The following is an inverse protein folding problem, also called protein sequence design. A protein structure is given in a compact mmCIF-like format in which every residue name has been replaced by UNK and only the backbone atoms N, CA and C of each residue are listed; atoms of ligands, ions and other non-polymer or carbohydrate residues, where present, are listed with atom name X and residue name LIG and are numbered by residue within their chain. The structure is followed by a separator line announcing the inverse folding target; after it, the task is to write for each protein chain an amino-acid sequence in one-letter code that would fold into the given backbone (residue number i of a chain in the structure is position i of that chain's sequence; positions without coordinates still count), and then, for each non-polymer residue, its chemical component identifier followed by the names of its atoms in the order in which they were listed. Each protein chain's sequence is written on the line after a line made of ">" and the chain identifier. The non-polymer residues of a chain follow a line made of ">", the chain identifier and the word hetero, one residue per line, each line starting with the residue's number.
data_IF_715217533211
#
_entry.id   IF_715217533211
#
_cell.length_a   1.000
_cell.length_b   1.000
_cell.length_c   1.000
_cell.angle_alpha   90.00
_cell.angle_beta   90.00
_cell.angle_gamma   90.00
#
_symmetry.space_group_name_H-M   'P 1'
#
loop_
_entity.id
_entity.type
_entity.pdbx_description
1 polymer ?
2 branched ?
3 non-polymer ?
4 water ?
#
# COMPACT_ATOMS: atom_id res chain seq x y z
N UNK A 1 -0.52 4.77 15.97
CA UNK A 1 -0.27 3.61 15.08
C UNK A 1 0.30 4.19 13.81
N UNK A 2 1.33 3.50 13.25
CA UNK A 2 1.99 4.06 12.04
C UNK A 2 1.87 3.03 10.92
N UNK A 3 1.22 3.47 9.86
CA UNK A 3 0.90 2.72 8.68
C UNK A 3 1.56 3.25 7.38
N UNK A 4 2.06 2.30 6.57
CA UNK A 4 2.68 2.73 5.31
C UNK A 4 2.37 1.83 4.16
N UNK A 5 2.45 2.40 2.96
CA UNK A 5 2.29 1.57 1.72
C UNK A 5 3.58 1.80 0.98
N UNK A 6 4.27 0.73 0.60
CA UNK A 6 5.58 0.82 -0.06
C UNK A 6 5.69 -0.13 -1.24
N UNK A 7 5.99 0.53 -2.37
CA UNK A 7 6.21 -0.17 -3.66
C UNK A 7 7.76 -0.32 -3.71
N UNK A 8 8.13 -1.60 -3.56
CA UNK A 8 9.58 -1.95 -3.59
C UNK A 8 9.83 -2.59 -4.97
N UNK A 9 10.45 -1.82 -5.80
CA UNK A 9 10.71 -2.18 -7.19
C UNK A 9 11.37 -3.57 -7.20
N UNK A 10 10.73 -4.42 -7.95
CA UNK A 10 11.07 -5.80 -8.19
C UNK A 10 11.42 -6.49 -6.86
N UNK A 11 10.50 -6.39 -5.89
CA UNK A 11 10.83 -7.09 -4.62
C UNK A 11 10.86 -8.60 -4.94
N UNK A 12 12.00 -9.21 -4.66
CA UNK A 12 12.14 -10.60 -4.87
C UNK A 12 13.46 -11.21 -4.33
N UNK A 13 13.64 -12.44 -4.86
CA UNK A 13 14.82 -13.20 -4.42
C UNK A 13 16.10 -12.47 -4.63
N UNK A 14 16.32 -11.97 -5.86
CA UNK A 14 17.59 -11.31 -6.11
C UNK A 14 17.82 -10.21 -5.09
N UNK A 15 16.80 -9.37 -4.92
CA UNK A 15 16.90 -8.21 -4.01
C UNK A 15 17.12 -8.59 -2.57
N UNK A 16 16.34 -9.52 -2.08
CA UNK A 16 16.44 -9.93 -0.65
C UNK A 16 17.77 -10.67 -0.34
N UNK A 17 18.43 -11.14 -1.32
CA UNK A 17 19.67 -11.89 -1.27
C UNK A 17 20.85 -10.97 -1.14
N UNK A 18 20.60 -9.68 -1.31
CA UNK A 18 21.67 -8.67 -1.15
C UNK A 18 21.50 -8.22 0.30
N UNK A 19 22.44 -8.54 1.16
CA UNK A 19 22.36 -8.17 2.60
C UNK A 19 22.37 -6.65 2.78
N UNK A 20 23.06 -5.87 2.03
CA UNK A 20 23.06 -4.41 2.17
C UNK A 20 21.64 -3.85 1.85
N UNK A 21 21.05 -4.36 0.78
CA UNK A 21 19.70 -3.95 0.33
C UNK A 21 18.68 -4.44 1.37
N UNK A 22 18.83 -5.69 1.78
CA UNK A 22 17.92 -6.33 2.73
C UNK A 22 17.84 -5.55 4.06
N UNK A 23 19.04 -5.08 4.40
CA UNK A 23 19.25 -4.33 5.64
C UNK A 23 18.44 -3.04 5.66
N UNK A 24 18.47 -2.28 4.58
CA UNK A 24 17.70 -1.05 4.52
C UNK A 24 16.19 -1.29 4.50
N UNK A 25 15.84 -2.39 3.79
CA UNK A 25 14.41 -2.77 3.68
C UNK A 25 13.87 -3.05 5.08
N UNK A 26 14.59 -3.81 5.84
CA UNK A 26 14.19 -4.15 7.22
C UNK A 26 13.98 -2.88 8.05
N UNK A 27 14.92 -2.00 7.91
CA UNK A 27 14.99 -0.69 8.60
C UNK A 27 13.68 0.06 8.35
N UNK A 28 13.40 0.23 7.07
CA UNK A 28 12.17 0.93 6.65
C UNK A 28 10.93 0.32 7.24
N UNK A 29 10.74 -0.97 7.10
CA UNK A 29 9.62 -1.76 7.57
C UNK A 29 9.39 -1.57 9.10
N UNK A 30 10.58 -1.67 9.80
CA UNK A 30 10.46 -1.55 11.29
C UNK A 30 9.93 -0.23 11.78
N UNK A 31 9.83 0.76 10.99
CA UNK A 31 9.30 2.10 11.40
C UNK A 31 7.81 1.95 11.57
N UNK A 32 7.22 0.86 11.05
CA UNK A 32 5.72 0.81 11.03
C UNK A 32 5.08 -0.32 11.74
N UNK A 33 3.81 -0.09 12.18
CA UNK A 33 2.99 -1.10 12.81
C UNK A 33 2.31 -1.95 11.75
N UNK A 34 1.97 -1.30 10.64
CA UNK A 34 1.33 -1.97 9.49
C UNK A 34 2.03 -1.55 8.21
N UNK A 35 2.47 -2.47 7.35
CA UNK A 35 3.07 -2.00 6.11
C UNK A 35 2.54 -2.89 4.97
N UNK A 36 2.10 -2.24 3.88
CA UNK A 36 1.64 -2.83 2.69
C UNK A 36 2.85 -2.81 1.72
N UNK A 37 3.21 -4.00 1.30
CA UNK A 37 4.32 -4.08 0.34
C UNK A 37 3.77 -4.47 -1.06
N UNK A 38 4.22 -3.67 -2.05
CA UNK A 38 3.75 -3.98 -3.41
C UNK A 38 4.94 -4.30 -4.34
N UNK A 39 4.52 -4.85 -5.46
CA UNK A 39 5.50 -5.30 -6.49
C UNK A 39 6.31 -6.48 -5.97
N UNK A 40 5.58 -7.40 -5.33
CA UNK A 40 6.20 -8.65 -4.77
C UNK A 40 6.18 -9.64 -5.96
N UNK A 41 7.39 -9.81 -6.52
CA UNK A 41 7.56 -10.75 -7.66
C UNK A 41 8.20 -11.98 -7.06
N UNK A 42 7.32 -12.86 -6.56
CA UNK A 42 7.82 -14.04 -5.76
C UNK A 42 6.81 -15.15 -5.80
N UNK A 43 6.88 -15.87 -6.92
CA UNK A 43 5.96 -17.02 -7.17
C UNK A 43 6.06 -18.07 -6.10
N UNK A 44 7.23 -18.32 -5.55
CA UNK A 44 7.34 -19.39 -4.55
C UNK A 44 7.60 -18.92 -3.12
N UNK A 45 7.33 -17.62 -2.87
CA UNK A 45 7.45 -17.09 -1.54
C UNK A 45 8.79 -17.18 -0.89
N UNK A 46 9.83 -17.27 -1.66
CA UNK A 46 11.22 -17.35 -1.12
C UNK A 46 11.61 -15.99 -0.51
N UNK A 47 11.33 -14.93 -1.29
CA UNK A 47 11.70 -13.56 -0.86
C UNK A 47 10.93 -13.14 0.39
N UNK A 48 9.64 -13.43 0.40
CA UNK A 48 8.76 -13.13 1.52
C UNK A 48 9.30 -13.84 2.79
N UNK A 49 9.71 -15.09 2.52
CA UNK A 49 10.25 -15.92 3.66
C UNK A 49 11.59 -15.33 4.11
N UNK A 50 12.46 -14.85 3.28
CA UNK A 50 13.73 -14.25 3.67
C UNK A 50 13.53 -12.97 4.50
N UNK A 51 12.52 -12.21 4.13
CA UNK A 51 12.18 -10.99 4.82
C UNK A 51 11.64 -11.32 6.22
N UNK A 52 10.81 -12.28 6.39
CA UNK A 52 10.23 -12.64 7.66
C UNK A 52 11.33 -13.17 8.54
N UNK A 53 12.34 -13.78 7.87
CA UNK A 53 13.46 -14.38 8.64
C UNK A 53 14.07 -13.25 9.45
N UNK A 54 14.44 -12.21 8.71
CA UNK A 54 15.04 -11.01 9.26
C UNK A 54 14.20 -10.29 10.31
N UNK A 55 12.92 -10.09 9.95
CA UNK A 55 12.04 -9.40 10.88
C UNK A 55 11.84 -10.11 12.21
N UNK A 56 11.73 -11.40 12.24
CA UNK A 56 11.42 -12.23 13.39
C UNK A 56 12.74 -12.88 13.89
N UNK A 57 13.84 -12.35 13.47
CA UNK A 57 15.11 -13.04 13.90
C UNK A 57 15.32 -13.12 15.40
N UNK A 58 14.72 -12.22 16.17
CA UNK A 58 14.88 -12.18 17.63
C UNK A 58 13.65 -12.67 18.37
N UNK A 59 12.50 -12.56 17.76
CA UNK A 59 11.22 -12.94 18.38
C UNK A 59 10.42 -13.49 17.20
N UNK A 60 9.89 -14.67 17.32
CA UNK A 60 9.13 -15.32 16.24
C UNK A 60 7.82 -14.62 15.93
N UNK A 61 7.38 -13.76 16.84
CA UNK A 61 6.17 -12.98 16.67
C UNK A 61 6.40 -11.47 16.56
N UNK A 62 7.53 -11.05 15.97
CA UNK A 62 7.78 -9.62 15.82
C UNK A 62 6.68 -9.09 14.81
N UNK A 63 6.66 -9.77 13.67
CA UNK A 63 5.73 -9.49 12.60
C UNK A 63 4.99 -10.71 12.10
N UNK A 64 3.69 -10.54 11.84
CA UNK A 64 2.84 -11.55 11.23
C UNK A 64 2.53 -10.97 9.86
N UNK A 65 1.90 -11.76 8.99
CA UNK A 65 1.57 -11.33 7.64
C UNK A 65 0.35 -12.04 7.01
N UNK A 66 -0.11 -11.42 5.96
CA UNK A 66 -1.17 -11.80 5.03
C UNK A 66 -0.56 -11.57 3.63
N UNK A 67 -0.63 -12.56 2.78
CA UNK A 67 -0.10 -12.39 1.40
C UNK A 67 -1.23 -12.81 0.46
N UNK A 68 -1.39 -12.12 -0.62
CA UNK A 68 -2.38 -12.57 -1.64
C UNK A 68 -1.74 -13.58 -2.55
N UNK A 69 -2.49 -14.11 -3.50
CA UNK A 69 -1.97 -15.02 -4.57
C UNK A 69 -1.25 -14.11 -5.54
N UNK A 70 -0.40 -14.55 -6.44
CA UNK A 70 0.25 -13.73 -7.44
C UNK A 70 -0.87 -13.22 -8.37
N UNK A 71 -1.09 -11.94 -8.56
CA UNK A 71 -2.16 -11.39 -9.39
C UNK A 71 -1.69 -10.70 -10.65
N UNK A 72 -2.52 -10.78 -11.70
CA UNK A 72 -2.15 -10.10 -12.99
C UNK A 72 -3.03 -10.74 -14.09
N UNK A 73 -3.11 -10.04 -15.17
CA UNK A 73 -3.99 -10.44 -16.32
C UNK A 73 -3.22 -11.03 -17.44
N UNK A 74 -2.05 -10.46 -17.67
CA UNK A 74 -1.14 -10.96 -18.78
C UNK A 74 -0.34 -12.08 -18.19
N UNK A 75 0.94 -12.01 -18.23
CA UNK A 75 1.84 -13.08 -17.71
C UNK A 75 2.62 -12.63 -16.49
N UNK A 76 2.81 -11.34 -16.40
CA UNK A 76 3.54 -10.67 -15.31
C UNK A 76 2.66 -10.68 -14.09
N UNK A 77 3.06 -11.13 -12.93
CA UNK A 77 2.31 -11.21 -11.70
C UNK A 77 3.01 -10.65 -10.42
N UNK A 78 2.19 -10.13 -9.51
CA UNK A 78 2.68 -9.58 -8.25
C UNK A 78 1.75 -9.96 -7.09
N UNK A 79 2.27 -10.02 -5.92
CA UNK A 79 1.46 -10.23 -4.73
C UNK A 79 1.35 -8.92 -3.95
N UNK A 80 0.31 -8.89 -3.10
CA UNK A 80 0.14 -7.82 -2.14
C UNK A 80 0.65 -8.44 -0.78
N UNK A 81 1.61 -7.78 -0.17
CA UNK A 81 2.02 -8.33 1.16
C UNK A 81 1.76 -7.30 2.27
N UNK A 82 1.00 -7.79 3.27
CA UNK A 82 0.74 -6.92 4.47
C UNK A 82 1.57 -7.46 5.67
N UNK A 83 2.41 -6.70 6.23
CA UNK A 83 3.17 -7.05 7.44
C UNK A 83 2.56 -6.23 8.60
N UNK A 84 2.45 -6.83 9.74
CA UNK A 84 1.85 -6.11 10.91
C UNK A 84 2.41 -6.66 12.22
N UNK A 85 2.47 -5.82 13.20
CA UNK A 85 2.95 -6.18 14.58
C UNK A 85 1.72 -6.69 15.34
N UNK A 86 1.77 -7.95 15.70
CA UNK A 86 0.63 -8.64 16.33
C UNK A 86 0.29 -8.13 17.73
N UNK A 87 1.24 -7.41 18.31
CA UNK A 87 1.09 -6.82 19.61
C UNK A 87 0.36 -5.49 19.50
N UNK A 88 0.25 -4.96 18.33
CA UNK A 88 -0.46 -3.70 18.11
C UNK A 88 -1.84 -3.83 17.45
N UNK A 89 -1.86 -4.76 16.54
CA UNK A 89 -3.03 -4.98 15.65
C UNK A 89 -3.30 -6.44 15.47
N UNK A 90 -4.49 -6.72 15.04
CA UNK A 90 -4.99 -8.08 14.80
C UNK A 90 -5.79 -8.17 13.52
N UNK A 91 -5.69 -9.26 12.80
CA UNK A 91 -6.45 -9.43 11.57
C UNK A 91 -7.79 -10.12 11.89
N UNK A 92 -8.85 -9.41 11.56
CA UNK A 92 -10.19 -9.94 11.80
C UNK A 92 -10.71 -10.79 10.65
N UNK A 93 -10.38 -10.34 9.41
CA UNK A 93 -10.87 -10.99 8.24
C UNK A 93 -10.08 -10.47 7.05
N UNK A 94 -10.17 -11.19 5.96
CA UNK A 94 -9.50 -10.77 4.73
C UNK A 94 -10.25 -11.34 3.59
N UNK A 95 -10.17 -10.69 2.43
CA UNK A 95 -10.79 -11.27 1.23
C UNK A 95 -10.12 -10.56 0.06
N UNK A 96 -10.18 -11.29 -1.06
CA UNK A 96 -9.64 -10.76 -2.33
C UNK A 96 -10.84 -10.19 -3.07
N UNK A 97 -10.78 -9.00 -3.59
CA UNK A 97 -11.91 -8.42 -4.35
C UNK A 97 -12.10 -9.25 -5.64
N UNK A 98 -13.36 -9.60 -5.87
CA UNK A 98 -13.79 -10.38 -7.01
C UNK A 98 -14.12 -9.35 -8.08
N UNK A 99 -13.23 -9.14 -9.05
CA UNK A 99 -13.46 -8.21 -10.19
C UNK A 99 -14.14 -8.81 -11.48
N UNK A 100 -14.42 -10.11 -11.57
CA UNK A 100 -14.79 -10.82 -12.84
C UNK A 100 -13.73 -11.86 -13.33
N UNK A 101 -13.74 -12.15 -14.63
CA UNK A 101 -12.80 -13.13 -15.29
C UNK A 101 -12.95 -14.66 -14.92
N UNK A 104 -12.20 -14.50 -20.03
CA UNK A 104 -11.66 -13.12 -19.82
C UNK A 104 -11.98 -11.98 -20.87
N UNK A 105 -11.56 -10.75 -20.52
CA UNK A 105 -12.12 -9.50 -21.11
C UNK A 105 -12.87 -8.54 -20.13
N UNK A 106 -13.52 -9.07 -19.08
CA UNK A 106 -14.43 -8.32 -18.20
C UNK A 106 -13.87 -7.76 -16.89
N UNK A 107 -12.83 -8.34 -16.33
CA UNK A 107 -12.28 -7.91 -15.02
C UNK A 107 -11.85 -6.46 -15.02
N UNK A 108 -12.11 -5.69 -13.98
CA UNK A 108 -11.79 -4.30 -13.84
C UNK A 108 -10.40 -3.94 -13.35
N UNK A 109 -9.63 -4.87 -12.93
CA UNK A 109 -8.25 -4.55 -12.40
C UNK A 109 -7.16 -5.49 -12.85
N UNK A 110 -5.95 -5.05 -13.00
CA UNK A 110 -4.85 -5.97 -13.34
C UNK A 110 -4.56 -6.74 -12.01
N UNK A 111 -4.48 -5.95 -10.95
CA UNK A 111 -4.22 -6.62 -9.63
C UNK A 111 -5.37 -6.32 -8.67
N UNK A 112 -6.46 -7.08 -8.76
CA UNK A 112 -7.62 -6.83 -7.88
C UNK A 112 -7.13 -6.70 -6.44
N UNK A 113 -7.72 -5.70 -5.78
CA UNK A 113 -7.40 -5.39 -4.39
C UNK A 113 -7.61 -6.53 -3.39
N UNK A 114 -6.60 -6.60 -2.53
CA UNK A 114 -6.61 -7.48 -1.37
C UNK A 114 -7.28 -6.58 -0.31
N UNK A 115 -8.11 -7.08 0.55
CA UNK A 115 -8.78 -6.34 1.59
C UNK A 115 -8.57 -7.02 2.92
N UNK A 116 -8.15 -6.23 3.92
CA UNK A 116 -7.90 -6.70 5.24
C UNK A 116 -8.58 -5.80 6.29
N UNK A 117 -9.24 -6.50 7.20
CA UNK A 117 -9.93 -5.82 8.31
C UNK A 117 -9.05 -5.99 9.56
N UNK A 118 -8.70 -4.92 10.17
CA UNK A 118 -7.88 -4.90 11.38
C UNK A 118 -8.69 -4.47 12.59
N UNK A 119 -8.17 -4.91 13.72
CA UNK A 119 -8.60 -4.62 15.08
C UNK A 119 -7.41 -3.84 15.67
N UNK A 120 -7.61 -2.63 16.12
CA UNK A 120 -6.67 -1.72 16.71
C UNK A 120 -7.26 -1.14 18.04
N UNK A 121 -6.65 -1.66 19.11
CA UNK A 121 -7.11 -1.27 20.46
C UNK A 121 -6.49 0.04 20.90
N UNK A 122 -5.33 0.39 20.40
CA UNK A 122 -4.69 1.63 20.84
C UNK A 122 -5.26 2.90 20.21
N UNK A 123 -6.07 2.79 19.19
CA UNK A 123 -6.60 3.96 18.49
C UNK A 123 -8.07 4.23 18.65
N UNK A 124 -8.45 5.42 18.22
CA UNK A 124 -9.87 5.89 18.30
C UNK A 124 -10.78 4.91 17.56
N UNK A 125 -10.44 4.64 16.31
CA UNK A 125 -11.10 3.66 15.48
C UNK A 125 -10.66 2.28 16.05
N UNK A 126 -11.51 1.40 16.32
CA UNK A 126 -11.20 0.08 16.85
C UNK A 126 -11.18 -1.01 15.81
N UNK A 127 -11.75 -0.68 14.66
CA UNK A 127 -11.90 -1.59 13.53
C UNK A 127 -11.93 -0.76 12.25
N UNK A 128 -11.14 -1.25 11.29
CA UNK A 128 -11.09 -0.55 9.99
C UNK A 128 -10.50 -1.59 9.02
N UNK A 129 -10.66 -1.39 7.73
CA UNK A 129 -10.20 -2.12 6.65
C UNK A 129 -9.23 -1.29 5.80
N UNK A 130 -8.28 -2.06 5.18
CA UNK A 130 -7.30 -1.39 4.30
C UNK A 130 -7.51 -2.05 2.97
N UNK A 131 -7.60 -1.32 1.89
CA UNK A 131 -7.77 -1.79 0.53
C UNK A 131 -6.46 -1.51 -0.18
N UNK A 132 -5.82 -2.51 -0.70
CA UNK A 132 -4.52 -2.28 -1.39
C UNK A 132 -4.65 -2.19 -2.91
N UNK A 133 -3.98 -1.24 -3.55
CA UNK A 133 -4.03 -1.21 -4.95
C UNK A 133 -2.71 -0.83 -5.58
N UNK A 134 -2.17 -1.68 -6.41
CA UNK A 134 -0.96 -1.29 -7.21
C UNK A 134 -1.57 -1.18 -8.64
N UNK A 135 -1.91 0.04 -9.09
CA UNK A 135 -2.57 0.13 -10.40
C UNK A 135 -1.67 -0.14 -11.59
N UNK A 136 -2.35 -0.37 -12.75
CA UNK A 136 -1.55 -0.52 -14.02
C UNK A 136 -1.48 0.90 -14.58
N UNK A 137 -0.28 1.42 -14.83
CA UNK A 137 -0.05 2.75 -15.31
C UNK A 137 -1.05 3.14 -16.41
N UNK A 138 -1.10 2.36 -17.44
CA UNK A 138 -1.92 2.44 -18.60
C UNK A 138 -3.39 2.63 -18.25
N UNK A 139 -3.74 1.95 -17.18
CA UNK A 139 -5.19 1.98 -16.83
C UNK A 139 -5.49 2.62 -15.50
N UNK A 140 -4.61 3.50 -15.07
CA UNK A 140 -4.75 4.16 -13.79
C UNK A 140 -6.11 4.79 -13.51
N UNK A 141 -6.54 5.62 -14.46
CA UNK A 141 -7.87 6.29 -14.27
C UNK A 141 -8.99 5.30 -13.99
N UNK A 142 -9.19 4.32 -14.86
CA UNK A 142 -10.21 3.29 -14.74
C UNK A 142 -10.17 2.55 -13.37
N UNK A 143 -8.96 2.17 -13.02
CA UNK A 143 -8.66 1.47 -11.78
C UNK A 143 -8.96 2.22 -10.52
N UNK A 144 -8.45 3.50 -10.50
CA UNK A 144 -8.75 4.30 -9.30
C UNK A 144 -10.26 4.50 -9.22
N UNK A 145 -10.88 4.72 -10.37
CA UNK A 145 -12.36 4.92 -10.40
C UNK A 145 -13.09 3.71 -9.86
N UNK A 146 -12.62 2.49 -10.14
CA UNK A 146 -13.22 1.27 -9.70
C UNK A 146 -13.06 1.07 -8.20
N UNK A 147 -12.12 1.79 -7.55
CA UNK A 147 -12.02 1.60 -6.09
C UNK A 147 -13.31 2.09 -5.37
N UNK A 148 -14.01 2.94 -6.16
CA UNK A 148 -15.32 3.42 -5.55
C UNK A 148 -16.21 2.19 -5.38
N UNK A 149 -16.20 1.25 -6.36
CA UNK A 149 -17.01 0.04 -6.31
C UNK A 149 -16.54 -0.91 -5.20
N UNK A 150 -15.21 -0.93 -5.03
CA UNK A 150 -14.64 -1.76 -3.93
C UNK A 150 -15.18 -1.23 -2.60
N UNK A 151 -15.09 0.06 -2.36
CA UNK A 151 -15.60 0.64 -1.06
C UNK A 151 -16.98 0.04 -0.78
N UNK A 152 -17.88 0.16 -1.77
CA UNK A 152 -19.22 -0.36 -1.65
C UNK A 152 -19.21 -1.82 -1.23
N UNK A 153 -18.31 -2.57 -1.90
CA UNK A 153 -18.28 -4.03 -1.62
C UNK A 153 -17.91 -4.31 -0.18
N UNK A 154 -17.00 -3.53 0.36
CA UNK A 154 -16.57 -3.61 1.73
C UNK A 154 -17.73 -3.28 2.67
N UNK A 155 -18.47 -2.24 2.31
CA UNK A 155 -19.60 -1.79 3.12
C UNK A 155 -20.69 -2.88 3.16
N UNK A 156 -20.85 -3.53 2.04
CA UNK A 156 -21.89 -4.58 1.94
C UNK A 156 -21.52 -5.83 2.73
N UNK A 157 -20.23 -6.14 2.77
CA UNK A 157 -19.67 -7.31 3.43
C UNK A 157 -19.46 -7.16 4.91
N UNK A 158 -18.75 -6.11 5.32
CA UNK A 158 -18.45 -5.92 6.75
C UNK A 158 -19.33 -4.86 7.41
N UNK A 159 -20.05 -4.09 6.60
CA UNK A 159 -20.94 -3.08 7.22
C UNK A 159 -20.09 -2.03 7.90
N UNK A 160 -18.92 -1.81 7.31
CA UNK A 160 -17.99 -0.86 7.90
C UNK A 160 -17.81 0.31 6.99
N UNK A 161 -17.74 1.49 7.52
CA UNK A 161 -17.57 2.72 6.71
C UNK A 161 -16.09 3.11 6.79
N UNK A 162 -15.45 2.74 7.84
CA UNK A 162 -14.02 3.08 8.10
C UNK A 162 -13.03 2.31 7.23
N UNK A 163 -12.64 2.78 6.10
CA UNK A 163 -11.73 2.14 5.15
C UNK A 163 -10.66 3.08 4.62
N UNK A 164 -9.39 2.44 4.64
CA UNK A 164 -8.24 3.18 4.13
C UNK A 164 -7.89 2.50 2.82
N UNK A 165 -7.80 3.28 1.75
CA UNK A 165 -7.45 2.83 0.41
C UNK A 165 -6.03 3.37 0.17
N UNK A 166 -5.13 2.44 -0.17
CA UNK A 166 -3.72 2.93 -0.33
C UNK A 166 -2.89 2.16 -1.33
N UNK A 167 -1.85 2.80 -1.81
CA UNK A 167 -0.92 2.09 -2.66
C UNK A 167 -0.35 2.98 -3.75
N UNK A 168 0.34 2.23 -4.65
CA UNK A 168 0.90 2.94 -5.82
C UNK A 168 -0.23 3.01 -6.90
N UNK A 169 -0.89 4.16 -6.90
CA UNK A 169 -2.01 4.35 -7.82
C UNK A 169 -1.58 4.94 -9.15
N UNK A 170 -0.36 5.29 -9.29
CA UNK A 170 0.24 5.95 -10.49
C UNK A 170 -0.61 7.22 -10.73
N UNK A 171 -1.07 7.81 -9.65
CA UNK A 171 -2.00 8.95 -9.65
C UNK A 171 -1.51 10.31 -9.99
N UNK A 172 -0.64 10.45 -10.93
CA UNK A 172 -0.09 11.80 -11.33
C UNK A 172 0.61 11.69 -12.68
N UNK A 173 1.15 12.82 -13.12
CA UNK A 173 2.00 12.90 -14.30
C UNK A 173 1.37 12.36 -15.53
N UNK A 174 1.96 11.43 -16.26
CA UNK A 174 1.44 10.87 -17.47
C UNK A 174 0.23 10.00 -17.36
N UNK A 175 0.08 9.40 -16.21
CA UNK A 175 -0.94 8.37 -15.93
C UNK A 175 -2.30 8.90 -15.51
N UNK A 176 -2.42 9.94 -14.76
CA UNK A 176 -3.65 10.61 -14.36
C UNK A 176 -3.31 12.10 -14.60
N UNK A 177 -3.82 12.63 -15.67
CA UNK A 177 -3.55 14.05 -16.01
C UNK A 177 -4.69 14.91 -15.40
N UNK A 178 -4.44 16.20 -15.50
CA UNK A 178 -5.27 17.24 -14.93
C UNK A 178 -6.74 17.10 -15.20
N UNK A 179 -7.07 16.97 -16.43
CA UNK A 179 -8.51 16.88 -16.82
C UNK A 179 -9.16 15.51 -16.59
N UNK A 180 -8.35 14.58 -16.08
CA UNK A 180 -8.95 13.22 -15.88
C UNK A 180 -9.54 12.99 -14.48
N UNK A 181 -9.29 13.86 -13.53
CA UNK A 181 -9.76 13.69 -12.15
C UNK A 181 -11.26 13.67 -12.07
N UNK A 182 -11.84 14.30 -13.13
CA UNK A 182 -13.31 14.35 -13.20
C UNK A 182 -13.95 12.98 -13.30
N UNK A 183 -13.21 12.09 -13.90
CA UNK A 183 -13.59 10.72 -14.23
C UNK A 183 -13.51 9.72 -13.10
N UNK A 184 -12.90 10.22 -12.04
CA UNK A 184 -12.67 9.36 -10.84
C UNK A 184 -13.61 9.59 -9.70
N UNK A 185 -14.51 8.65 -9.42
CA UNK A 185 -15.52 8.74 -8.36
C UNK A 185 -14.94 8.76 -6.97
N UNK A 186 -13.74 8.13 -6.90
CA UNK A 186 -13.05 8.05 -5.61
C UNK A 186 -12.54 9.47 -5.21
N UNK A 187 -12.50 10.33 -6.27
CA UNK A 187 -12.07 11.71 -6.03
C UNK A 187 -13.26 12.68 -5.97
N UNK A 188 -14.24 12.47 -6.86
CA UNK A 188 -15.34 13.47 -6.91
C UNK A 188 -16.33 13.30 -5.78
N UNK A 189 -16.36 12.06 -5.25
CA UNK A 189 -17.22 11.81 -4.07
C UNK A 189 -16.50 12.32 -2.84
N UNK A 190 -17.16 13.19 -2.06
CA UNK A 190 -16.70 13.82 -0.85
C UNK A 190 -16.73 12.83 0.34
N UNK A 191 -17.07 11.59 0.06
CA UNK A 191 -17.06 10.57 1.11
C UNK A 191 -15.57 10.35 1.57
N UNK A 192 -14.70 10.55 0.60
CA UNK A 192 -13.26 10.28 0.69
C UNK A 192 -12.38 11.47 0.84
N UNK A 193 -11.37 11.31 1.70
CA UNK A 193 -10.35 12.36 1.94
C UNK A 193 -9.02 11.83 1.42
N UNK A 194 -8.38 12.66 0.62
CA UNK A 194 -7.05 12.27 0.06
C UNK A 194 -5.98 12.87 0.94
N UNK A 195 -5.29 12.10 1.71
CA UNK A 195 -4.22 12.52 2.67
C UNK A 195 -2.95 12.93 2.02
N UNK A 196 -2.60 12.22 0.93
CA UNK A 196 -1.39 12.59 0.14
C UNK A 196 -1.93 13.51 -0.93
N UNK A 197 -1.53 14.75 -0.98
CA UNK A 197 -2.01 15.74 -1.99
C UNK A 197 -1.31 15.57 -3.32
N UNK A 198 -1.79 16.16 -4.37
CA UNK A 198 -1.30 16.12 -5.73
C UNK A 198 0.09 16.76 -5.89
N UNK A 199 0.38 17.63 -4.95
CA UNK A 199 1.71 18.32 -4.99
C UNK A 199 2.78 17.49 -4.29
N UNK A 200 2.47 16.35 -3.74
CA UNK A 200 3.53 15.55 -3.03
C UNK A 200 4.41 14.80 -4.02
N UNK A 201 5.64 14.53 -3.62
CA UNK A 201 6.60 13.77 -4.53
C UNK A 201 6.79 12.41 -3.88
N UNK A 202 6.25 11.33 -4.46
CA UNK A 202 6.44 10.00 -3.84
C UNK A 202 7.43 9.17 -4.65
N UNK A 203 8.20 9.74 -5.52
CA UNK A 203 9.15 8.89 -6.29
C UNK A 203 10.59 9.23 -5.90
N UNK A 204 11.37 8.17 -5.75
CA UNK A 204 12.85 8.31 -5.45
C UNK A 204 13.58 8.84 -6.64
N UNK A 205 13.20 8.72 -7.89
CA UNK A 205 13.90 9.32 -9.06
C UNK A 205 13.75 10.80 -9.21
N UNK A 206 14.20 11.42 -10.28
CA UNK A 206 14.11 12.88 -10.50
C UNK A 206 12.74 13.41 -10.86
N UNK A 207 11.74 12.56 -11.09
CA UNK A 207 10.40 13.05 -11.45
C UNK A 207 9.71 13.64 -10.24
N UNK A 208 8.69 14.44 -10.39
CA UNK A 208 8.00 15.01 -9.18
C UNK A 208 6.54 14.59 -9.41
N UNK A 209 6.19 13.44 -8.89
CA UNK A 209 4.85 12.86 -9.11
C UNK A 209 4.27 12.26 -7.86
N UNK A 210 3.01 12.51 -7.63
CA UNK A 210 2.34 11.90 -6.39
C UNK A 210 1.70 10.64 -6.82
N UNK A 211 2.50 9.63 -7.13
CA UNK A 211 1.91 8.35 -7.58
C UNK A 211 1.27 7.56 -6.44
N UNK A 212 1.94 7.54 -5.30
CA UNK A 212 1.54 6.79 -4.08
C UNK A 212 0.53 7.61 -3.26
N UNK A 213 -0.55 7.02 -2.88
CA UNK A 213 -1.60 7.75 -2.15
C UNK A 213 -2.23 7.07 -1.01
N UNK A 214 -2.84 7.82 -0.12
CA UNK A 214 -3.59 7.28 1.02
C UNK A 214 -4.96 7.99 1.06
N UNK A 215 -6.06 7.31 0.93
CA UNK A 215 -7.43 7.81 0.92
C UNK A 215 -8.15 7.22 2.13
N UNK A 216 -9.02 7.96 2.82
CA UNK A 216 -9.76 7.40 3.97
C UNK A 216 -11.24 7.83 3.80
N UNK A 217 -12.09 6.97 4.25
CA UNK A 217 -13.51 7.11 4.30
C UNK A 217 -13.88 6.65 5.73
N UNK A 218 -14.94 7.25 6.26
CA UNK A 218 -15.38 6.89 7.65
C UNK A 218 -15.11 8.04 8.58
N UNK A 219 -16.09 8.63 9.30
CA UNK A 219 -15.74 9.74 10.22
C UNK A 219 -14.87 9.27 11.39
N UNK A 220 -15.07 8.08 11.94
CA UNK A 220 -14.26 7.56 13.06
C UNK A 220 -12.79 7.46 12.62
N UNK A 221 -12.54 6.92 11.46
CA UNK A 221 -11.17 6.80 10.92
C UNK A 221 -10.62 8.19 10.61
N UNK A 222 -11.40 8.99 9.89
CA UNK A 222 -10.97 10.36 9.55
C UNK A 222 -10.64 11.09 10.86
N UNK A 223 -11.34 10.94 11.95
CA UNK A 223 -11.03 11.62 13.21
C UNK A 223 -9.73 11.07 13.85
N UNK A 224 -9.37 9.87 13.53
CA UNK A 224 -8.18 9.17 14.06
C UNK A 224 -6.85 9.55 13.42
N UNK A 225 -6.85 10.07 12.19
CA UNK A 225 -5.61 10.50 11.52
C UNK A 225 -5.00 11.68 12.27
N UNK A 226 -3.73 11.70 12.52
CA UNK A 226 -3.00 12.78 13.17
C UNK A 226 -2.77 13.78 12.06
N UNK A 227 -3.22 15.00 12.22
CA UNK A 227 -3.09 16.03 11.20
C UNK A 227 -1.67 16.34 10.85
N UNK A 228 -1.41 16.24 9.54
CA UNK A 228 -0.17 16.47 8.89
C UNK A 228 0.85 15.34 8.94
N UNK A 229 0.39 14.19 9.41
CA UNK A 229 1.31 13.04 9.53
C UNK A 229 1.44 12.28 8.21
N UNK A 230 0.43 12.48 7.32
CA UNK A 230 0.44 11.74 6.06
C UNK A 230 1.51 12.29 5.17
N UNK A 231 2.53 11.50 4.81
CA UNK A 231 3.57 12.03 3.95
C UNK A 231 4.44 10.89 3.38
N UNK A 232 5.07 11.16 2.31
CA UNK A 232 6.03 10.16 1.75
C UNK A 232 7.25 10.20 2.70
N UNK A 233 7.94 9.06 2.84
CA UNK A 233 9.13 8.96 3.70
C UNK A 233 10.35 9.00 2.80
N UNK A 234 11.08 10.07 2.62
CA UNK A 234 12.26 10.19 1.79
C UNK A 234 13.42 9.53 2.55
N UNK A 235 13.67 8.27 2.21
CA UNK A 235 14.72 7.46 2.81
C UNK A 235 16.10 7.91 2.34
N UNK A 236 16.17 8.51 1.20
CA UNK A 236 17.43 8.99 0.65
C UNK A 236 17.97 10.06 1.59
N UNK A 237 17.13 11.02 1.89
CA UNK A 237 17.43 12.15 2.79
C UNK A 237 17.70 11.64 4.20
N UNK A 238 16.84 10.78 4.67
CA UNK A 238 16.94 10.20 5.99
C UNK A 238 18.25 9.51 6.33
N UNK A 239 18.77 8.75 5.41
CA UNK A 239 20.00 7.96 5.62
C UNK A 239 21.21 8.55 4.95
N UNK A 240 21.00 9.61 4.18
CA UNK A 240 22.12 10.25 3.48
C UNK A 240 22.62 9.25 2.46
N UNK A 241 21.68 8.68 1.68
CA UNK A 241 22.07 7.78 0.64
C UNK A 241 22.37 8.53 -0.67
N UNK A 242 23.16 7.81 -1.49
CA UNK A 242 23.55 8.23 -2.83
C UNK A 242 22.31 7.98 -3.70
N UNK A 243 22.25 8.64 -4.82
CA UNK A 243 21.03 8.42 -5.70
C UNK A 243 21.04 6.98 -6.20
N UNK A 244 22.15 6.41 -6.60
CA UNK A 244 22.22 5.02 -7.10
C UNK A 244 21.89 4.01 -6.02
N UNK A 245 22.19 4.37 -4.77
CA UNK A 245 21.90 3.46 -3.66
C UNK A 245 20.39 3.59 -3.33
N UNK A 246 19.93 4.84 -3.31
CA UNK A 246 18.46 5.01 -3.01
C UNK A 246 17.62 4.27 -4.05
N UNK A 247 18.08 4.34 -5.30
CA UNK A 247 17.42 3.75 -6.45
C UNK A 247 17.49 2.26 -6.43
N UNK A 248 18.53 1.68 -5.92
CA UNK A 248 18.64 0.20 -5.84
C UNK A 248 17.65 -0.36 -4.83
N UNK A 249 17.11 0.47 -3.94
CA UNK A 249 16.13 0.09 -2.94
C UNK A 249 14.76 0.14 -3.65
N UNK A 250 14.49 1.28 -4.20
CA UNK A 250 13.25 1.52 -4.92
C UNK A 250 13.24 2.88 -5.57
N UNK A 251 12.35 2.96 -6.58
CA UNK A 251 12.18 4.22 -7.29
C UNK A 251 10.97 5.00 -6.69
N UNK A 252 10.35 4.45 -5.72
CA UNK A 252 9.26 5.04 -4.97
C UNK A 252 9.60 5.21 -3.49
N UNK A 253 9.06 6.29 -2.86
CA UNK A 253 9.14 6.43 -1.41
C UNK A 253 7.87 5.77 -0.80
N UNK A 254 8.01 5.21 0.41
CA UNK A 254 6.87 4.68 1.11
C UNK A 254 5.92 5.86 1.45
N UNK A 255 4.63 5.73 1.58
CA UNK A 255 3.80 6.89 2.07
C UNK A 255 3.26 6.36 3.43
N UNK A 256 3.28 7.18 4.42
CA UNK A 256 2.86 6.80 5.76
C UNK A 256 1.88 7.87 6.36
N UNK A 257 1.22 7.34 7.40
CA UNK A 257 0.26 8.22 8.11
C UNK A 257 0.27 7.72 9.56
N UNK A 258 -0.07 8.61 10.48
CA UNK A 258 -0.15 8.10 11.89
C UNK A 258 -1.56 8.14 12.43
N UNK A 259 -2.03 7.11 13.07
CA UNK A 259 -3.38 7.10 13.64
C UNK A 259 -3.20 7.25 15.15
N UNK A 260 -4.18 7.92 15.75
CA UNK A 260 -4.22 8.12 17.17
C UNK A 260 -5.56 7.68 17.76
X LIG B 1 24.31 -5.18 -3.31
X LIG B 1 25.59 -5.59 -3.96
X LIG B 1 26.60 -4.51 -4.24
X LIG B 1 26.11 -3.05 -4.38
X LIG B 1 24.86 -2.75 -3.63
X LIG B 1 23.88 -1.71 -4.18
X LIG B 1 26.95 -7.70 -3.76
X LIG B 1 28.38 -7.34 -4.04
X LIG B 1 26.07 -6.83 -3.40
X LIG B 1 27.19 -4.91 -5.55
X LIG B 1 27.16 -2.03 -4.32
X LIG B 1 23.98 -3.87 -3.50
X LIG B 1 23.34 -2.28 -5.41
X LIG B 1 26.78 -8.57 -4.65
X LIG B 2 27.56 -1.43 -5.62
X LIG B 2 28.34 -0.10 -5.28
X LIG B 2 29.13 0.46 -6.41
X LIG B 2 30.15 -0.52 -7.14
X LIG B 2 29.58 -1.90 -7.12
X LIG B 2 30.56 -3.04 -7.39
X LIG B 2 27.05 1.04 -3.53
X LIG B 2 26.65 2.56 -3.45
X LIG B 2 27.28 0.83 -4.82
X LIG B 2 29.39 1.77 -6.75
X LIG B 2 30.23 -0.12 -8.50
X LIG B 2 28.58 -2.23 -6.22
X LIG B 2 30.02 -4.34 -7.53
X LIG B 2 27.42 0.13 -2.64
X LIG B 3 31.35 0.45 -9.11
X LIG B 3 32.30 0.99 -8.05
X LIG B 3 33.77 0.98 -8.45
X LIG B 3 34.05 -0.48 -8.94
X LIG B 3 33.30 -0.55 -10.28
X LIG B 3 33.56 -1.88 -11.03
X LIG B 3 32.14 0.21 -6.83
X LIG B 3 34.52 1.15 -7.28
X LIG B 3 35.45 -0.67 -8.99
X LIG B 3 31.91 -0.48 -9.96
X LIG B 3 34.78 -1.82 -11.73
X LIG B 4 35.91 0.79 -7.18
X LIG B 4 37.13 1.69 -7.22
X LIG B 4 38.45 1.18 -6.79
X LIG B 4 38.51 -0.08 -5.97
X LIG B 4 37.31 -1.00 -6.17
X LIG B 4 37.18 -2.11 -5.17
X LIG B 4 36.89 3.05 -6.91
X LIG B 4 39.50 2.07 -6.43
X LIG B 4 39.69 -0.82 -6.35
X LIG B 4 36.12 -0.30 -6.26
X LIG B 4 37.02 -3.37 -5.91
X LIG B 5 38.19 -4.34 -6.01
X LIG B 5 37.80 -5.31 -7.13
X LIG B 5 36.94 -6.38 -6.65
X LIG B 5 37.40 -6.87 -5.31
X LIG B 5 38.09 -6.18 -4.32
X LIG B 5 39.27 -7.09 -3.80
X LIG B 5 37.46 -4.60 -8.32
X LIG B 5 36.81 -7.51 -7.49
X LIG B 5 37.50 -8.28 -5.46
X LIG B 5 38.68 -5.03 -4.85
X LIG B 5 40.17 -7.62 -4.73
X LIG B 6 34.83 -1.02 -12.93
X LIG B 6 33.94 -1.61 -14.00
X LIG B 6 34.57 -2.58 -14.96
X LIG B 6 35.95 -3.08 -14.66
X LIG B 6 36.79 -2.13 -13.83
X LIG B 6 38.24 -1.96 -14.21
X LIG B 6 33.01 -0.66 -14.50
X LIG B 6 33.86 -3.20 -16.01
X LIG B 6 35.90 -4.37 -14.02
X LIG B 6 36.17 -0.92 -13.47
X LIG B 6 38.44 -0.47 -14.24
X LIG B 7 39.36 0.09 -13.33
X LIG B 7 40.05 1.16 -14.09
X LIG B 7 40.51 2.27 -13.10
X LIG B 7 39.15 2.75 -12.53
X LIG B 7 38.79 1.69 -11.48
X LIG B 7 37.48 2.00 -10.77
X LIG B 7 39.26 1.55 -14.99
X LIG B 7 41.20 3.20 -13.94
X LIG B 7 38.92 4.03 -12.07
X LIG B 7 38.69 0.49 -12.16
X LIG B 7 36.18 1.56 -11.22
X LIG C 1 10.95 12.61 -6.91
X LIG D 1 -7.65 -8.78 -12.25
#
# INVERSE_FOLDING_TARGET
>A
LKIAAFNIRTFGETKMSNATLASYIVRIVRRYDIVLIQEVRDSHLVAVGKLLDYLNQDDPNTYHYVVSEPLGRNSYKERYLFLFRPNKVSVLDTYQYDDGCESCGNDSFSREPAVVKFSSHSTKVKEFAIVALHSAPSDAVAEINSLYDVYLDVQQKWHLNDVMLMGDFNADCSYVTSSQWSSIRLRTSSTFQWLIPDSADTTATSTNCAYDRIVVAGSLLQSSVVPGSAAPFDFQAAYGLSNEMALAISDHYPVEVTLT
>B hetero
1 NAG C1 C2 C3 C4 C5 C6 C7 C8 N2 O3 O4 O5 O6 O7
2 NAG C1 C2 C3 C4 C5 C6 C7 C8 N2 O3 O4 O5 O6 O7
3 BMA C1 C2 C3 C4 C5 C6 O2 O3 O4 O5 O6
4 BMA C1 C2 C3 C4 C5 C6 O2 O3 O4 O5 O6
5 GLA C1 C2 C3 C4 C5 C6 O2 O3 O4 O5 O6
6 MAN C1 C2 C3 C4 C5 C6 O2 O3 O4 O5 O6
7 BMA C1 C2 C3 C4 C5 C6 O2 O3 O4 O5 O6
>C hetero
1 CA CA
>D hetero
1 CA CA
#
